data_IF_530164175567
#
_entry.id   IF_530164175567
#
_cell.length_a   1.000
_cell.length_b   1.000
_cell.length_c   1.000
_cell.angle_alpha   90.00
_cell.angle_beta   90.00
_cell.angle_gamma   90.00
#
_symmetry.space_group_name_H-M   'P 1'
#
loop_
_entity.id
_entity.type
_entity.pdbx_description
1 polymer ?
#
# COMPACT_ATOMS: atom_id res chain seq x y z
N UNK A 1 13.51 2.17 -9.83
CA UNK A 1 14.66 1.09 -9.50
C UNK A 1 14.92 -0.18 -9.04
N UNK A 2 16.09 -0.59 -9.49
CA UNK A 2 15.96 -2.31 -9.73
C UNK A 2 15.95 -2.95 -8.06
N UNK A 3 14.66 -4.14 -8.18
CA UNK A 3 14.79 -4.76 -7.46
C UNK A 3 15.28 -6.18 -7.28
N UNK A 4 15.56 -6.63 -6.61
CA UNK A 4 15.73 -6.64 -4.68
C UNK A 4 16.85 -5.22 -4.65
N UNK A 5 16.63 -4.19 -3.81
CA UNK A 5 16.90 -2.77 -3.41
C UNK A 5 18.56 -3.02 -2.30
N UNK A 6 19.58 -2.67 -2.27
CA UNK A 6 20.05 -2.92 -0.96
C UNK A 6 20.95 -1.11 -0.77
N UNK A 7 21.17 -1.06 0.63
CA UNK A 7 22.44 -0.43 1.42
C UNK A 7 23.13 -0.10 0.61
N UNK A 8 24.67 0.65 1.22
CA UNK A 8 25.25 0.87 0.93
C UNK A 8 26.31 -0.46 1.32
N UNK A 9 26.34 -1.09 2.45
CA UNK A 9 26.89 -2.03 2.97
C UNK A 9 26.50 -3.08 2.80
N UNK A 10 25.10 -2.71 2.01
CA UNK A 10 24.22 -4.49 1.51
C UNK A 10 24.21 -5.49 2.91
N UNK A 11 24.25 -4.57 3.71
CA UNK A 11 23.01 -5.62 5.35
C UNK A 11 21.74 -5.73 4.79
N UNK A 12 21.16 -4.42 4.44
CA UNK A 12 19.69 -4.13 4.33
C UNK A 12 19.32 -4.72 2.69
N UNK A 13 18.14 -5.56 2.44
CA UNK A 13 17.80 -5.79 1.37
C UNK A 13 16.14 -5.67 1.52
N UNK A 14 15.89 -4.35 0.39
CA UNK A 14 13.93 -3.89 0.02
C UNK A 14 13.73 -4.84 -1.10
N UNK A 15 12.76 -5.31 -0.88
CA UNK A 15 11.40 -5.37 -1.63
C UNK A 15 10.16 -4.68 -1.63
N UNK A 16 9.57 -4.00 -2.67
CA UNK A 16 8.53 -2.78 -2.27
C UNK A 16 7.50 -2.58 -3.26
N UNK A 17 6.21 -2.68 -3.13
CA UNK A 17 5.90 -2.35 -4.24
C UNK A 17 4.66 -1.61 -3.99
N UNK A 18 4.91 0.03 -4.35
CA UNK A 18 4.01 1.21 -4.32
C UNK A 18 4.49 2.27 -4.63
N UNK A 19 4.70 3.27 -3.82
CA UNK A 19 4.94 4.81 -4.51
C UNK A 19 4.53 5.71 -2.69
N UNK A 20 5.78 6.22 -2.23
CA UNK A 20 5.80 7.21 -1.27
C UNK A 20 6.11 8.46 -1.53
N UNK A 21 5.04 9.15 -1.58
CA UNK A 21 4.29 10.63 -1.74
C UNK A 21 5.77 11.64 -1.39
N UNK A 22 5.99 11.51 -0.52
CA UNK A 22 6.70 12.26 0.52
C UNK A 22 7.99 12.00 0.79
N UNK A 23 8.69 11.43 -0.37
CA UNK A 23 9.89 10.99 -0.45
C UNK A 23 11.04 11.96 -0.53
N UNK A 24 10.67 13.27 -1.14
CA UNK A 24 11.61 14.42 -1.47
C UNK A 24 12.33 14.95 0.32
N UNK A 25 10.65 14.83 1.01
CA UNK A 25 11.31 15.34 2.48
C UNK A 25 11.86 14.49 3.20
N UNK A 26 11.88 13.73 3.55
CA UNK A 26 12.28 12.23 3.87
C UNK A 26 13.89 12.12 3.85
N UNK A 27 13.81 12.31 2.37
CA UNK A 27 15.48 11.91 1.29
C UNK A 27 16.19 13.40 2.30
N UNK A 28 15.25 14.68 2.18
CA UNK A 28 16.59 15.96 2.53
C UNK A 28 16.56 15.69 4.57
N UNK A 29 15.87 15.40 5.13
CA UNK A 29 16.11 14.50 6.46
C UNK A 29 17.33 13.60 6.69
N UNK A 30 17.31 12.57 6.41
CA UNK A 30 18.07 11.56 5.73
C UNK A 30 19.37 11.92 5.05
N UNK A 31 19.10 12.65 4.10
CA UNK A 31 20.86 13.39 3.98
C UNK A 31 21.37 14.13 5.27
N UNK A 32 20.68 14.96 5.39
CA UNK A 32 20.98 15.95 6.94
C UNK A 32 21.28 14.98 8.14
N UNK A 33 21.14 13.94 7.99
CA UNK A 33 21.52 12.84 9.06
C UNK A 33 23.13 12.48 8.55
N UNK A 34 23.25 12.17 7.51
CA UNK A 34 24.41 12.07 7.05
C UNK A 34 24.26 10.72 6.10
N UNK A 35 22.66 10.11 5.57
CA UNK A 35 22.83 9.21 4.75
C UNK A 35 23.06 9.49 3.54
N UNK A 36 23.70 9.04 2.23
CA UNK A 36 24.07 8.81 0.67
C UNK A 36 23.18 8.12 -0.31
N UNK A 37 23.13 8.80 -1.02
CA UNK A 37 21.57 8.16 -1.80
C UNK A 37 22.83 8.20 -3.27
N UNK A 38 22.29 6.55 -3.50
CA UNK A 38 23.03 6.56 -5.31
C UNK A 38 21.83 6.43 -6.59
N UNK A 39 20.16 6.79 -5.73
CA UNK A 39 19.36 7.53 -7.05
C UNK A 39 18.74 8.55 -6.51
N UNK A 40 17.38 8.27 -7.60
CA UNK A 40 16.62 9.32 -7.00
C UNK A 40 15.13 8.66 -7.12
N UNK A 41 15.19 7.26 -7.04
CA UNK A 41 14.21 6.42 -6.40
C UNK A 41 13.24 6.89 -4.82
N UNK A 42 12.17 6.87 -5.22
CA UNK A 42 11.20 6.84 -3.38
C UNK A 42 11.84 5.67 -2.66
N UNK A 43 12.17 4.50 -3.18
CA UNK A 43 12.24 3.26 -2.34
C UNK A 43 13.71 3.44 -1.66
N UNK A 44 14.24 4.15 -2.03
CA UNK A 44 15.76 4.16 -1.38
C UNK A 44 15.42 4.83 0.20
N UNK A 45 14.55 6.09 0.51
CA UNK A 45 14.09 6.99 1.38
C UNK A 45 13.84 5.32 2.59
N UNK A 46 12.87 4.61 2.28
CA UNK A 46 12.90 3.38 3.13
C UNK A 46 14.25 2.41 3.84
N UNK A 47 15.44 2.06 2.78
CA UNK A 47 16.11 1.58 3.35
C UNK A 47 16.76 2.69 4.47
N UNK A 48 16.84 3.78 4.50
CA UNK A 48 17.75 4.93 4.78
C UNK A 48 16.80 5.08 6.18
N UNK A 49 15.55 5.30 5.88
CA UNK A 49 14.14 5.63 6.99
C UNK A 49 14.54 4.38 8.21
N UNK A 50 14.84 2.97 7.61
CA UNK A 50 15.12 1.92 8.51
C UNK A 50 15.97 2.03 9.70
N UNK A 51 17.20 2.59 8.84
CA UNK A 51 18.14 2.57 9.25
C UNK A 51 18.26 3.85 10.32
N UNK A 52 17.54 4.84 10.40
CA UNK A 52 17.26 5.82 11.16
C UNK A 52 16.15 5.78 12.59
N UNK A 53 15.54 5.59 11.91
CA UNK A 53 14.09 5.35 12.86
C UNK A 53 13.74 4.05 12.83
N UNK A 54 13.85 3.19 12.53
CA UNK A 54 13.63 1.78 12.72
C UNK A 54 12.09 1.50 12.57
N UNK A 55 11.15 0.72 13.18
CA UNK A 55 9.88 0.80 13.17
C UNK A 55 9.14 2.02 13.22
N UNK A 56 9.56 2.95 13.21
CA UNK A 56 8.56 4.81 13.46
C UNK A 56 8.68 4.61 12.01
N UNK A 57 9.66 4.45 11.23
CA UNK A 57 9.88 4.77 9.37
C UNK A 57 8.11 4.91 9.29
N UNK A 58 7.30 4.27 9.67
CA UNK A 58 5.86 3.22 9.14
C UNK A 58 5.12 5.18 9.15
N UNK A 59 5.27 5.44 10.39
CA UNK A 59 4.63 6.79 10.79
C UNK A 59 4.84 7.81 10.03
N UNK A 60 5.59 7.63 9.35
CA UNK A 60 6.35 8.90 8.43
C UNK A 60 6.13 9.15 7.22
N UNK A 61 5.70 7.56 6.36
CA UNK A 61 5.77 7.57 5.57
C UNK A 61 4.19 7.77 5.02
N UNK A 62 3.42 8.83 3.95
CA UNK A 62 2.87 9.03 3.03
C UNK A 62 2.85 8.85 1.94
N UNK A 63 2.10 7.25 1.65
CA UNK A 63 1.95 7.27 0.39
C UNK A 63 1.09 5.58 0.51
N UNK A 64 1.34 4.98 -0.97
CA UNK A 64 0.26 3.68 -1.30
C UNK A 64 1.43 2.97 -1.06
N UNK A 65 1.59 1.98 -0.35
CA UNK A 65 2.86 0.48 -0.41
C UNK A 65 2.63 -0.77 0.34
N UNK A 66 3.45 -1.58 -0.09
CA UNK A 66 3.80 -2.57 1.03
C UNK A 66 5.26 -2.90 0.62
N UNK A 67 5.52 -3.51 1.55
CA UNK A 67 7.48 -3.18 1.69
C UNK A 67 7.75 -4.79 2.46
N UNK A 68 8.72 -4.87 2.06
CA UNK A 68 9.60 -5.89 3.48
C UNK A 68 11.31 -5.57 3.11
N UNK A 69 11.54 -5.39 4.32
CA UNK A 69 13.28 -4.84 4.49
C UNK A 69 13.97 -6.57 5.30
N UNK A 70 14.87 -6.34 4.30
CA UNK A 70 15.89 -7.89 5.57
C UNK A 70 17.00 -7.30 6.29
N UNK A 71 17.09 -7.24 7.31
CA UNK A 71 18.32 -7.21 8.04
C UNK A 71 18.92 -8.53 7.77
N UNK A 72 20.16 -8.62 7.43
CA UNK A 72 21.36 -9.87 7.48
C UNK A 72 21.92 -9.70 8.82
N UNK A 73 22.25 -8.44 9.55
CA UNK A 73 23.11 -8.21 10.60
C UNK A 73 22.17 -8.72 11.91
N UNK A 74 20.99 -8.81 11.43
CA UNK A 74 20.17 -9.28 12.68
C UNK A 74 19.72 -10.66 12.60
N UNK A 75 19.36 -11.33 10.88
CA UNK A 75 18.64 -11.72 10.73
C UNK A 75 16.83 -12.09 10.53
N UNK A 76 16.35 -10.73 10.93
CA UNK A 76 15.72 -10.10 11.05
C UNK A 76 14.62 -9.65 9.42
N UNK A 77 12.96 -9.40 9.51
CA UNK A 77 12.40 -8.88 8.01
C UNK A 77 11.89 -8.14 9.71
N UNK A 78 11.67 -7.06 8.64
CA UNK A 78 10.67 -6.03 9.12
C UNK A 78 9.63 -5.41 7.82
N UNK A 79 8.47 -5.77 7.67
CA UNK A 79 7.57 -5.45 6.62
C UNK A 79 6.34 -4.41 7.00
N UNK A 80 5.74 -3.65 6.00
CA UNK A 80 4.75 -2.94 6.58
C UNK A 80 3.58 -2.95 5.04
N UNK A 81 2.46 -2.10 5.36
CA UNK A 81 1.46 -2.20 4.55
C UNK A 81 0.68 -1.24 4.86
N UNK A 82 0.61 -0.17 4.05
CA UNK A 82 -0.01 1.43 3.95
C UNK A 82 -1.34 1.84 4.91
N UNK A 83 -1.83 2.47 5.09
CA UNK A 83 -2.52 2.75 6.19
C UNK A 83 -3.98 2.22 5.84
N UNK A 84 -4.93 2.58 4.36
CA UNK A 84 -5.69 1.52 3.56
C UNK A 84 -5.73 0.74 3.07
N UNK A 85 -4.74 0.16 2.97
CA UNK A 85 -4.20 -1.72 2.59
C UNK A 85 -4.67 -1.37 1.12
N UNK A 86 -4.10 -0.06 0.26
CA UNK A 86 -3.88 0.05 -1.00
C UNK A 86 -3.17 -0.67 -1.64
N UNK A 87 -2.22 -1.07 -1.21
CA UNK A 87 -1.08 -2.33 -1.68
C UNK A 87 -1.50 -3.38 -1.31
N UNK A 88 -1.40 -4.66 -2.15
CA UNK A 88 -1.90 -5.54 -1.84
C UNK A 88 -0.53 -6.37 -0.83
N UNK A 89 -0.83 -7.53 0.40
CA UNK A 89 0.62 -8.00 1.02
C UNK A 89 -0.38 -9.06 1.25
N UNK A 90 -0.09 -10.30 0.79
CA UNK A 90 -0.18 -11.71 1.34
C UNK A 90 1.11 -12.17 1.71
N UNK A 91 0.97 -13.52 2.75
CA UNK A 91 1.78 -14.25 3.74
C UNK A 91 1.28 -15.47 4.03
N UNK A 92 2.24 -16.24 3.65
CA UNK A 92 1.90 -18.19 4.57
C UNK A 92 2.95 -18.36 5.13
N UNK A 93 2.84 -19.79 5.71
CA UNK A 93 3.93 -19.99 6.71
C UNK A 93 4.09 -21.46 6.01
N UNK A 94 5.34 -22.05 5.27
CA UNK A 94 4.89 -23.28 4.44
C UNK A 94 6.55 -23.65 5.27
N UNK A 95 6.24 -25.17 6.01
CA UNK A 95 7.27 -25.88 6.76
C UNK A 95 8.35 -24.64 7.71
N UNK A 96 9.66 -24.21 7.64
CA UNK A 96 10.26 -23.42 8.29
C UNK A 96 10.47 -22.59 7.74
N UNK A 97 9.81 -22.12 6.45
CA UNK A 97 9.63 -20.87 4.95
C UNK A 97 8.79 -20.34 5.75
N UNK A 98 9.44 -18.32 5.95
CA UNK A 98 8.52 -17.57 5.73
C UNK A 98 7.73 -16.82 4.30
N UNK A 99 6.75 -17.23 3.68
CA UNK A 99 6.74 -16.37 2.36
C UNK A 99 5.94 -15.10 2.33
N UNK A 100 6.18 -14.47 1.50
CA UNK A 100 5.23 -13.22 0.99
C UNK A 100 5.25 -12.70 -0.09
N UNK A 101 4.53 -12.17 -0.62
CA UNK A 101 4.12 -11.34 -2.22
C UNK A 101 2.94 -10.61 -2.06
N UNK A 102 2.93 -9.76 -3.54
CA UNK A 102 1.68 -8.61 -3.77
C UNK A 102 0.74 -9.68 -4.35
N UNK A 103 1.04 -11.11 -4.80
CA UNK A 103 -0.05 -12.19 -5.06
C UNK A 103 -0.06 -12.98 -4.77
N UNK A 104 -0.90 -14.04 -4.52
CA UNK A 104 -1.32 -15.37 -3.56
C UNK A 104 -0.69 -16.55 -5.27
N UNK A 105 -0.40 -16.03 -6.06
CA UNK A 105 -0.09 -17.45 -7.39
C UNK A 105 1.22 -16.90 -7.76
N UNK A 106 2.09 -16.04 -6.80
CA UNK A 106 3.94 -16.40 -6.65
C UNK A 106 3.77 -17.51 -5.60
N UNK A 107 3.06 -17.83 -4.92
CA UNK A 107 3.11 -19.33 -3.62
C UNK A 107 2.54 -20.22 -4.40
N UNK A 108 2.56 -20.22 -5.52
CA UNK A 108 1.38 -21.56 -6.30
C UNK A 108 2.60 -22.83 -6.56
N UNK A 109 4.28 -22.12 -7.05
CA UNK A 109 4.64 -23.17 -7.26
C UNK A 109 6.05 -23.76 -5.98
N UNK A 110 5.82 -23.13 -5.20
CA UNK A 110 6.11 -23.89 -3.72
C UNK A 110 5.79 -25.31 -3.51
N UNK A 111 7.12 -25.97 -3.30
CA UNK A 111 6.86 -27.18 -3.13
C UNK A 111 5.75 -27.97 -2.00
N UNK A 112 5.76 -27.13 -1.16
CA UNK A 112 4.99 -27.35 -0.03
C UNK A 112 3.49 -26.58 -0.04
N UNK A 113 3.33 -25.79 -0.99
CA UNK A 113 1.84 -25.27 -1.11
C UNK A 113 0.76 -25.67 -1.50
N UNK A 114 -0.06 -26.47 -0.49
CA UNK A 114 -1.41 -27.01 -1.16
C UNK A 114 -2.62 -26.10 -1.36
N UNK A 115 -3.10 -26.39 -2.29
CA UNK A 115 -4.14 -25.69 -3.14
C UNK A 115 -5.58 -26.21 -2.24
N UNK A 116 -6.10 -25.54 -0.67
CA UNK A 116 -6.86 -26.43 -0.18
C UNK A 116 -8.26 -24.75 -0.22
N UNK A 117 -9.22 -24.79 -0.56
CA UNK A 117 -10.20 -23.98 -0.17
C UNK A 117 -10.09 -23.53 1.48
N UNK A 118 -10.44 -22.31 1.46
CA UNK A 118 -10.90 -22.04 2.84
C UNK A 118 -12.67 -21.32 2.42
N UNK A 119 -13.12 -22.72 3.43
CA UNK A 119 -14.90 -22.46 2.90
C UNK A 119 -15.46 -21.49 3.79
N UNK A 120 -14.18 -21.26 5.59
CA UNK A 120 -15.16 -19.92 6.04
C UNK A 120 -14.72 -18.54 5.27
N UNK A 121 -13.67 -18.36 4.57
CA UNK A 121 -13.29 -17.09 4.19
C UNK A 121 -14.66 -16.81 2.69
N UNK A 122 -14.54 -18.14 2.08
CA UNK A 122 -15.65 -17.50 1.51
C UNK A 122 -17.17 -17.58 1.69
N UNK A 123 -17.83 -18.32 2.65
CA UNK A 123 -18.68 -17.86 3.54
C UNK A 123 -18.87 -16.25 3.60
N UNK A 124 -17.85 -16.07 4.13
CA UNK A 124 -17.48 -14.36 4.11
C UNK A 124 -17.63 -13.22 3.08
N UNK A 125 -16.92 -13.70 1.85
CA UNK A 125 -16.99 -13.34 0.58
C UNK A 125 -18.54 -13.01 0.00
N UNK A 126 -19.33 -14.38 0.30
CA UNK A 126 -20.60 -14.60 -0.05
C UNK A 126 -21.67 -13.95 0.24
N UNK A 127 -21.34 -13.39 1.74
CA UNK A 127 -22.31 -12.16 2.21
C UNK A 127 -22.09 -11.43 2.36
N UNK A 128 -20.47 -10.53 1.82
CA UNK A 128 -20.08 -8.90 2.62
C UNK A 128 -19.42 -8.43 0.87
N UNK A 129 -19.30 -9.76 0.23
CA UNK A 129 -18.42 -8.98 -1.21
C UNK A 129 -17.27 -9.32 -1.01
N UNK A 130 -16.41 -9.44 0.23
CA UNK A 130 -15.05 -9.23 0.32
C UNK A 130 -14.93 -10.02 1.95
N UNK A 131 -13.19 -10.45 1.71
CA UNK A 131 -12.90 -11.01 3.06
C UNK A 131 -12.55 -10.04 4.39
N UNK A 132 -13.74 -9.83 5.21
CA UNK A 132 -13.33 -9.21 6.40
C UNK A 132 -12.30 -9.39 7.71
N UNK A 133 -11.88 -10.34 7.49
CA UNK A 133 -11.00 -11.00 8.30
C UNK A 133 -9.14 -10.79 7.31
N UNK A 134 -7.79 -11.58 7.97
CA UNK A 134 -6.78 -11.66 7.52
C UNK A 134 -6.74 -12.67 6.55
N UNK A 135 -7.73 -13.67 6.84
CA UNK A 135 -7.89 -15.13 6.07
C UNK A 135 -8.51 -14.62 4.48
N UNK A 136 -7.46 -15.42 3.72
CA UNK A 136 -7.61 -15.44 1.81
C UNK A 136 -8.68 -16.79 1.79
N UNK A 137 -9.15 -16.94 0.55
CA UNK A 137 -9.67 -18.23 0.10
C UNK A 137 -9.12 -19.80 0.32
N UNK A 138 -7.37 -19.21 -0.23
CA UNK A 138 -6.68 -20.27 -0.02
C UNK A 138 -6.36 -21.22 2.15
N UNK A 139 -6.34 -22.15 2.26
CA UNK A 139 -6.26 -22.20 3.68
C UNK A 139 -4.35 -22.04 3.83
N UNK A 140 -4.13 -20.96 5.28
CA UNK A 140 -2.99 -21.00 6.03
C UNK A 140 -2.16 -19.64 4.87
N UNK A 141 -3.15 -18.91 3.82
CA UNK A 141 -2.74 -17.61 3.23
C UNK A 141 -3.37 -16.66 3.91
N UNK A 142 -2.36 -15.69 4.28
CA UNK A 142 -3.60 -14.52 5.21
C UNK A 142 -2.79 -13.08 4.37
N UNK A 143 -3.55 -12.36 4.95
CA UNK A 143 -3.34 -10.71 4.54
C UNK A 143 -2.66 -10.15 4.99
N UNK A 144 -1.97 -9.37 5.44
CA UNK A 144 -1.48 -8.14 5.76
C UNK A 144 -2.62 -7.13 6.53
N UNK A 145 -2.76 -6.90 7.47
CA UNK A 145 -4.07 -5.96 7.10
C UNK A 145 -3.52 -4.70 7.54
N UNK A 146 -4.36 -3.31 6.60
CA UNK A 146 -4.06 -2.08 6.77
C UNK A 146 -4.08 -2.19 8.04
N UNK A 147 -2.80 -0.13 8.03
CA UNK A 147 -1.96 0.00 8.87
C UNK A 147 -1.35 -0.70 9.88
N UNK A 148 -0.53 -1.70 9.29
CA UNK A 148 0.34 -2.83 10.29
C UNK A 148 1.61 -2.80 9.69
N UNK A 149 2.47 -2.91 10.54
CA UNK A 149 3.80 -3.31 9.96
C UNK A 149 4.28 -4.29 11.14
N UNK A 150 4.96 -5.84 10.12
CA UNK A 150 5.70 -7.16 11.09
C UNK A 150 6.77 -6.84 11.70
N UNK A 151 7.13 -7.12 12.67
CA UNK A 151 8.84 -7.83 12.73
C UNK A 151 8.64 -9.64 12.34
N UNK A 152 9.48 -10.43 11.88
CA UNK A 152 9.95 -11.45 11.51
C UNK A 152 11.27 -11.88 11.92
N UNK A 153 11.37 -13.12 13.15
CA UNK A 153 12.41 -12.97 13.70
C UNK A 153 12.97 -14.55 14.66
N UNK A 154 13.62 -15.69 13.97
CA UNK A 154 13.53 -16.98 14.95
C UNK A 154 11.88 -18.25 14.92
N UNK A 155 11.42 -17.41 13.68
CA UNK A 155 9.85 -18.48 13.37
C UNK A 155 8.86 -17.34 14.06
N UNK A 156 9.17 -16.58 14.68
CA UNK A 156 8.09 -15.50 15.91
C UNK A 156 7.65 -14.62 14.89
N UNK A 157 6.51 -14.38 14.46
CA UNK A 157 5.89 -12.98 13.46
C UNK A 157 5.15 -12.12 14.74
N UNK A 158 5.72 -10.85 15.01
CA UNK A 158 4.97 -10.00 15.79
C UNK A 158 4.14 -8.44 15.21
N UNK A 159 2.70 -8.34 14.98
CA UNK A 159 2.32 -7.79 14.22
C UNK A 159 1.80 -6.71 15.10
N UNK A 160 1.80 -5.13 14.43
CA UNK A 160 1.58 -3.96 14.97
C UNK A 160 0.87 -3.04 14.35
N UNK A 161 -0.13 -2.54 14.90
CA UNK A 161 -0.66 -1.57 13.84
C UNK A 161 -0.21 -0.01 14.57
N UNK A 162 -0.12 0.36 13.70
CA UNK A 162 0.81 1.81 13.47
C UNK A 162 -0.40 3.35 13.30
N UNK A 163 -1.68 3.06 12.83
CA UNK A 163 -2.55 4.28 12.24
C UNK A 163 -3.61 3.22 12.89
N UNK A 164 -4.46 4.15 13.08
CA UNK A 164 -5.95 4.03 13.25
C UNK A 164 -6.64 5.47 13.23
N UNK A 165 -7.49 5.79 12.49
CA UNK A 165 -8.93 6.96 12.01
C UNK A 165 -8.85 7.31 13.35
N UNK A 166 -8.95 8.31 14.06
CA UNK A 166 -9.90 8.92 14.95
C UNK A 166 -10.57 10.19 14.12
N UNK A 167 -12.17 9.78 15.15
CA UNK A 167 -12.79 10.60 14.32
C UNK A 167 -13.78 11.71 15.34
N UNK A 168 -13.45 12.54 15.30
CA UNK A 168 -14.37 13.91 16.13
C UNK A 168 -15.02 14.47 15.67
N UNK A 169 -16.60 14.90 16.20
CA UNK A 169 -17.21 15.51 15.89
C UNK A 169 -16.82 17.15 15.85
N UNK A 170 -16.57 17.59 14.62
CA UNK A 170 -16.17 19.43 14.53
C UNK A 170 -17.49 20.14 14.57
N UNK A 171 -17.13 21.55 15.69
CA UNK A 171 -18.48 22.25 15.63
C UNK A 171 -18.03 23.45 14.41
N UNK A 172 -19.23 23.78 13.22
CA UNK A 172 -18.79 24.69 12.34
C UNK A 172 -19.94 24.03 11.01
N UNK A 173 -20.18 25.02 10.25
CA UNK A 173 -21.24 25.27 9.14
C UNK A 173 -20.98 24.35 7.86
N UNK A 174 -21.28 24.16 7.30
CA UNK A 174 -21.54 23.11 5.78
C UNK A 174 -20.23 23.50 5.28
N UNK A 175 -20.88 25.09 4.65
CA UNK A 175 -19.87 25.69 3.98
C UNK A 175 -18.19 25.59 4.69
N UNK A 176 -17.97 25.74 5.85
CA UNK A 176 -16.90 25.31 6.30
C UNK A 176 -16.14 23.84 6.53
N UNK A 177 -17.02 22.73 6.40
CA UNK A 177 -16.20 21.28 6.13
C UNK A 177 -16.29 21.11 4.89
N UNK A 178 -17.09 22.59 4.00
CA UNK A 178 -17.09 21.88 2.49
C UNK A 178 -15.37 22.25 2.04
N UNK A 179 -15.46 23.28 2.40
CA UNK A 179 -14.04 24.05 1.99
C UNK A 179 -12.94 23.44 2.50
N UNK A 180 -13.10 22.88 3.94
CA UNK A 180 -11.98 22.24 4.55
C UNK A 180 -11.85 20.49 3.75
N UNK A 181 -12.77 20.00 3.12
CA UNK A 181 -12.67 18.87 2.58
C UNK A 181 -11.92 18.94 0.83
N UNK A 182 -12.53 20.13 0.31
CA UNK A 182 -12.27 20.48 -1.18
C UNK A 182 -10.36 20.81 -0.95
N UNK A 183 -10.03 21.42 -0.29
CA UNK A 183 -8.32 21.92 0.51
C UNK A 183 -8.09 20.05 0.62
N UNK A 184 -8.75 19.45 1.65
CA UNK A 184 -7.26 17.89 1.69
C UNK A 184 -7.41 17.30 -0.03
N UNK A 185 -8.91 17.09 -0.33
CA UNK A 185 -8.63 16.31 -1.51
C UNK A 185 -7.65 16.95 -2.48
N UNK A 186 -7.72 18.33 -2.86
CA UNK A 186 -6.71 18.74 -3.32
C UNK A 186 -5.22 18.56 -3.23
N UNK A 187 -5.22 18.71 -2.11
CA UNK A 187 -3.88 18.50 -1.33
C UNK A 187 -3.17 16.68 -1.27
N UNK A 188 -4.51 15.93 -1.50
CA UNK A 188 -4.01 14.46 -1.97
C UNK A 188 -4.08 14.01 -3.19
N UNK A 189 -4.60 14.83 -4.27
CA UNK A 189 -4.62 14.52 -5.32
C UNK A 189 -3.41 15.37 -6.06
N UNK A 190 -2.95 15.98 -5.77
CA UNK A 190 -1.40 16.70 -5.94
C UNK A 190 -0.44 16.04 -5.45
N UNK A 191 -0.48 15.32 -4.29
CA UNK A 191 0.27 14.32 -3.72
C UNK A 191 0.82 12.52 -4.34
N UNK A 192 -0.73 12.90 -4.74
CA UNK A 192 -0.69 11.27 -5.70
C UNK A 192 -0.44 11.59 -7.40
N UNK A 193 -0.40 12.25 -8.01
CA UNK A 193 0.44 13.17 -8.91
C UNK A 193 1.26 13.42 -9.10
N UNK A 194 2.68 13.12 -7.93
CA UNK A 194 4.01 12.81 -8.17
C UNK A 194 4.38 11.24 -9.04
N UNK A 195 4.80 11.65 -10.23
CA UNK A 195 4.92 10.13 -11.15
C UNK A 195 5.44 10.79 -12.33
N UNK A 196 6.61 9.63 -13.02
CA UNK A 196 7.73 10.21 -14.01
C UNK A 196 6.91 9.73 -15.63
N UNK A 197 5.27 9.63 -15.18
CA UNK A 197 4.91 9.34 -16.18
C UNK A 197 4.00 10.16 -15.91
N UNK A 198 3.13 10.08 -17.80
CA UNK A 198 1.61 10.68 -17.83
C UNK A 198 0.63 10.18 -16.61
N UNK A 199 -0.12 11.18 -16.11
CA UNK A 199 -1.28 10.54 -15.18
C UNK A 199 -2.52 10.51 -16.11
N UNK A 200 -3.45 9.77 -15.81
CA UNK A 200 -4.40 9.93 -16.41
C UNK A 200 -5.88 9.65 -15.06
N UNK A 201 -6.88 10.04 -15.07
CA UNK A 201 -8.05 9.49 -14.42
C UNK A 201 -9.12 8.84 -14.93
N UNK A 202 -9.66 7.51 -14.16
CA UNK A 202 -10.85 7.20 -14.51
C UNK A 202 -12.03 8.60 -14.04
N UNK A 203 -13.24 8.02 -15.46
CA UNK A 203 -14.33 8.80 -15.29
C UNK A 203 -15.11 8.30 -15.34
N UNK A 204 -16.42 7.88 -13.99
CA UNK A 204 -17.52 7.20 -14.32
C UNK A 204 -18.80 7.89 -13.97
N UNK A 205 -18.92 8.84 -14.76
CA UNK A 205 -19.69 9.90 -14.63
C UNK A 205 -20.06 10.36 -13.00
N UNK A 206 -19.84 9.43 -12.13
CA UNK A 206 -20.11 9.68 -10.63
C UNK A 206 -19.19 10.93 -10.07
N UNK A 207 -19.78 11.73 -9.23
CA UNK A 207 -19.76 12.85 -8.58
C UNK A 207 -18.54 12.84 -8.23
N UNK A 208 -17.55 11.91 -7.26
CA UNK A 208 -16.44 11.28 -7.24
C UNK A 208 -15.33 11.71 -8.16
N UNK A 209 -15.29 11.11 -9.20
CA UNK A 209 -14.82 10.75 -10.29
C UNK A 209 -14.72 11.80 -10.58
N UNK A 210 -15.36 12.62 -10.99
CA UNK A 210 -15.74 14.12 -12.03
C UNK A 210 -14.68 14.53 -10.93
N UNK A 211 -15.08 14.98 -9.62
CA UNK A 211 -14.54 15.81 -8.51
C UNK A 211 -13.01 15.80 -8.48
N UNK A 212 -12.52 13.82 -8.78
CA UNK A 212 -11.41 13.99 -8.66
C UNK A 212 -10.85 14.18 -9.67
N UNK A 213 -10.95 14.13 -11.12
CA UNK A 213 -10.62 14.43 -12.33
C UNK A 213 -10.59 16.08 -12.55
N UNK A 214 -11.63 16.81 -12.07
CA UNK A 214 -11.29 18.23 -11.69
C UNK A 214 -10.32 18.62 -11.01
N UNK A 215 -10.02 18.45 -10.18
CA UNK A 215 -9.05 18.55 -8.89
C UNK A 215 -7.80 18.13 -9.62
N UNK A 216 -7.35 17.41 -9.99
CA UNK A 216 -6.01 16.48 -11.20
C UNK A 216 -5.63 17.05 -12.32
N UNK A 217 -6.63 18.01 -12.68
CA UNK A 217 -6.58 18.67 -13.98
C UNK A 217 -5.73 17.81 -15.20
N UNK A 218 -6.29 16.58 -15.17
CA UNK A 218 -5.26 15.82 -16.04
C UNK A 218 -5.63 15.64 -17.58
N UNK A 219 -4.95 15.27 -18.56
CA UNK A 219 -5.13 15.64 -19.64
C UNK A 219 -5.29 14.33 -20.08
N UNK A 220 -5.80 13.28 -19.66
CA UNK A 220 -6.82 12.28 -20.42
C UNK A 220 -7.62 11.74 -19.39
N UNK A 221 -8.85 11.29 -19.30
CA UNK A 221 -9.39 10.59 -18.97
C UNK A 221 -10.12 8.97 -19.69
N UNK A 222 -10.27 8.51 -18.88
CA UNK A 222 -10.56 7.06 -19.24
C UNK A 222 -12.37 6.38 -18.47
N UNK A 223 -12.75 6.15 -19.66
CA UNK A 223 -14.22 5.74 -19.38
C UNK A 223 -14.52 4.65 -19.94
N UNK A 224 -15.61 3.64 -19.33
CA UNK A 224 -15.96 2.01 -19.57
C UNK A 224 -17.36 2.89 -20.08
N UNK A 225 -17.81 1.91 -21.60
CA UNK A 225 -19.36 1.99 -21.47
C UNK A 225 -19.94 0.38 -21.88
N UNK A 226 -21.23 0.06 -22.04
CA UNK A 226 -21.22 -1.36 -22.32
C UNK A 226 -22.08 -1.53 -23.99
N UNK A 227 -21.99 -1.87 -24.61
CA UNK A 227 -22.63 -2.13 -25.93
C UNK A 227 -23.55 -3.28 -25.53
N UNK A 228 -24.59 -2.99 -25.35
CA UNK A 228 -25.51 -4.09 -25.31
C UNK A 228 -27.04 -3.52 -25.28
N UNK A 229 -28.28 -4.77 -25.70
CA UNK A 229 -29.53 -3.55 -25.80
C UNK A 229 -29.76 -3.22 -24.48
N UNK A 230 -29.55 -3.71 -23.18
CA UNK A 230 -29.24 -2.70 -21.70
C UNK A 230 -28.53 -1.74 -21.61
N UNK A 231 -27.76 -1.64 -22.56
CA UNK A 231 -26.56 -0.51 -22.14
C UNK A 231 -26.84 0.12 -21.78
N UNK A 232 -28.04 1.26 -22.20
CA UNK A 232 -28.34 2.54 -21.26
C UNK A 232 -28.55 2.43 -20.01
N UNK A 233 -29.39 1.15 -19.79
CA UNK A 233 -29.28 1.02 -17.77
C UNK A 233 -27.97 0.86 -16.87
N UNK A 234 -27.04 0.72 -17.71
CA UNK A 234 -25.95 0.33 -17.18
C UNK A 234 -24.89 1.54 -17.62
N UNK A 235 -24.82 2.60 -19.02
CA UNK A 235 -23.90 3.15 -19.13
C UNK A 235 -24.11 4.64 -18.18
N UNK A 236 -22.90 4.99 -16.94
CA UNK A 236 -23.15 6.52 -16.84
C UNK A 236 -22.53 7.30 -17.41
N UNK A 237 -22.49 7.47 -18.94
CA UNK A 237 -21.89 8.17 -19.80
C UNK A 237 -22.70 9.12 -20.32
#
# INVERSE_FOLDING_TARGET
GDQPMFNEDKSLVLVFNGEIYNFKELREQLIAAGHTFSNNSDSEVLLHGYELWGEELVSRLRGMFAFVIFDKRTKSLFGARDMFGIKPFYYTFMGESFIFGSEIKSFLDHPDFKKELNEEALAHYLSFQYSPTEETFFKNVFKLPPAHYFTYKDGEMKKTRYFRPDFEAGEGTLEHFADLTDKAVRESVAAHKIADVEVGSFLSSGIDSSYIAEAAKVDKTFTVGFESPDGDRYNEI
#
